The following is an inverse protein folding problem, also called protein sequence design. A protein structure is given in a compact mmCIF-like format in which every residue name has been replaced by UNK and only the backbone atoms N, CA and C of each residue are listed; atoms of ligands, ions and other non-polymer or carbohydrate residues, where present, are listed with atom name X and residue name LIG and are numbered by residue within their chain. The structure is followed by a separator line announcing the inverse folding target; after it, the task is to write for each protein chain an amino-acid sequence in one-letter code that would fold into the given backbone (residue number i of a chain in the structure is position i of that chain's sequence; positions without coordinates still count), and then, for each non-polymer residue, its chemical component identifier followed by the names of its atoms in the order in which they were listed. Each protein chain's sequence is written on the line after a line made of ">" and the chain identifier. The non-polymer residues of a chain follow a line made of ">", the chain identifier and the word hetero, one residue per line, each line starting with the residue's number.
data_IF_722006010622
#
_entry.id   IF_722006010622
#
_cell.length_a   1.000
_cell.length_b   1.000
_cell.length_c   1.000
_cell.angle_alpha   90.00
_cell.angle_beta   90.00
_cell.angle_gamma   90.00
#
_symmetry.space_group_name_H-M   'P 1'
#
loop_
_entity.id
_entity.type
_entity.pdbx_description
1 polymer ?
#
# COMPACT_ATOMS: atom_id res chain seq x y z
N UNK A 1 17.75 -7.02 -16.15
CA UNK A 1 17.22 -6.28 -14.84
C UNK A 1 16.39 -6.80 -13.95
N UNK A 2 17.27 -6.93 -12.92
CA UNK A 2 16.77 -7.29 -11.09
C UNK A 2 15.73 -7.06 -10.63
N UNK A 3 14.78 -7.43 -9.96
CA UNK A 3 13.41 -6.61 -9.14
C UNK A 3 13.78 -7.14 -7.73
N UNK A 4 13.40 -6.46 -6.63
CA UNK A 4 13.62 -7.06 -5.40
C UNK A 4 11.99 -6.86 -4.73
N UNK A 5 11.07 -7.22 -4.64
CA UNK A 5 9.56 -7.28 -4.36
C UNK A 5 10.09 -7.34 -2.85
N UNK A 6 9.53 -6.44 -1.48
CA UNK A 6 9.45 -6.77 -0.46
C UNK A 6 8.00 -5.77 0.22
N UNK A 7 7.76 -6.82 1.29
CA UNK A 7 6.65 -6.81 2.18
C UNK A 7 6.92 -6.77 3.61
N UNK A 8 5.81 -6.48 4.67
CA UNK A 8 6.07 -6.11 5.84
C UNK A 8 4.95 -7.10 6.42
N UNK A 9 5.14 -8.52 6.61
CA UNK A 9 4.08 -9.20 7.04
C UNK A 9 4.16 -9.16 8.97
N UNK A 10 2.91 -9.24 9.50
CA UNK A 10 2.55 -8.80 10.70
C UNK A 10 1.64 -9.93 11.57
N UNK A 11 2.27 -10.42 12.57
CA UNK A 11 1.39 -11.48 13.22
C UNK A 11 -0.10 -10.72 13.87
N UNK A 12 -1.29 -10.86 13.29
CA UNK A 12 -2.61 -10.64 14.05
C UNK A 12 -3.21 -11.67 14.69
N UNK A 13 -4.20 -10.79 15.04
CA UNK A 13 -5.42 -12.03 15.83
C UNK A 13 -6.83 -12.21 14.71
N UNK A 14 -7.45 -13.17 14.47
CA UNK A 14 -8.10 -13.66 13.87
C UNK A 14 -9.55 -12.34 13.77
N UNK A 15 -9.66 -11.50 14.53
CA UNK A 15 -10.39 -10.16 14.46
C UNK A 15 -9.68 -9.37 13.52
N UNK A 16 -8.58 -9.38 13.00
CA UNK A 16 -7.68 -8.56 12.07
C UNK A 16 -8.21 -9.09 10.62
N UNK A 17 -8.86 -7.94 9.60
CA UNK A 17 -8.67 -8.21 8.56
C UNK A 17 -7.57 -8.96 7.87
N UNK A 18 -6.35 -8.46 8.15
CA UNK A 18 -4.94 -8.98 7.15
C UNK A 18 -4.90 -10.41 7.91
N UNK A 19 -5.31 -11.06 8.98
CA UNK A 19 -5.76 -12.67 9.14
C UNK A 19 -6.03 -13.37 8.28
N UNK A 20 -7.21 -13.07 7.12
CA UNK A 20 -7.66 -13.40 5.78
C UNK A 20 -6.49 -12.91 4.67
N UNK A 21 -6.19 -11.11 5.12
CA UNK A 21 -5.54 -10.92 3.47
C UNK A 21 -4.39 -11.47 3.15
N UNK A 22 -3.13 -11.61 4.35
CA UNK A 22 -1.83 -11.87 3.72
C UNK A 22 -1.80 -13.03 3.43
N UNK A 23 -2.73 -14.14 3.73
CA UNK A 23 -2.20 -15.45 3.05
C UNK A 23 -2.24 -15.38 1.65
N UNK A 24 -3.46 -14.69 1.02
CA UNK A 24 -3.91 -14.07 -0.17
C UNK A 24 -2.83 -13.43 -1.01
N UNK A 25 -2.19 -12.39 -0.53
CA UNK A 25 -0.98 -11.55 -0.94
C UNK A 25 0.12 -12.46 -0.99
N UNK A 26 0.45 -13.43 -0.28
CA UNK A 26 1.73 -14.43 -0.29
C UNK A 26 1.67 -15.44 -1.50
N UNK A 27 0.33 -15.84 -1.77
CA UNK A 27 -0.14 -16.88 -2.52
C UNK A 27 0.02 -16.21 -4.08
N UNK A 28 -0.72 -14.94 -4.02
CA UNK A 28 -0.72 -14.28 -5.58
C UNK A 28 0.65 -13.51 -5.96
N UNK A 29 1.19 -13.38 -4.89
CA UNK A 29 2.67 -12.84 -5.30
C UNK A 29 3.79 -14.10 -5.54
N UNK A 30 3.56 -14.93 -4.76
CA UNK A 30 4.61 -16.23 -5.83
C UNK A 30 4.06 -16.82 -7.08
N UNK A 31 2.59 -17.03 -7.05
CA UNK A 31 2.04 -16.94 -8.31
C UNK A 31 2.48 -16.23 -9.33
N UNK A 32 2.54 -15.43 -8.96
CA UNK A 32 2.72 -13.82 -10.10
C UNK A 32 4.37 -14.26 -10.42
N UNK A 33 5.02 -14.21 -9.28
CA UNK A 33 6.67 -14.56 -9.81
C UNK A 33 6.85 -16.26 -10.37
N UNK A 34 6.05 -17.22 -9.79
CA UNK A 34 6.80 -18.64 -10.73
C UNK A 34 5.73 -18.43 -12.35
N UNK A 35 4.95 -17.34 -12.69
CA UNK A 35 4.20 -17.84 -13.78
C UNK A 35 5.61 -16.40 -14.94
N UNK A 36 5.43 -15.16 -14.18
CA UNK A 36 6.53 -14.31 -14.77
C UNK A 36 7.52 -15.33 -15.62
N UNK A 37 7.56 -14.38 -17.00
CA UNK A 37 9.06 -15.18 -18.13
C UNK A 37 9.96 -14.90 -17.31
N UNK A 38 10.20 -13.71 -16.58
CA UNK A 38 11.35 -13.08 -15.91
C UNK A 38 11.49 -13.75 -14.25
N UNK A 39 10.98 -14.60 -14.14
CA UNK A 39 10.89 -15.73 -12.40
C UNK A 39 12.28 -15.29 -11.76
N UNK A 40 13.16 -15.66 -12.60
CA UNK A 40 14.51 -15.47 -12.38
C UNK A 40 15.77 -14.10 -11.96
N UNK A 41 14.91 -13.31 -12.17
CA UNK A 41 15.44 -12.22 -12.25
C UNK A 41 14.56 -11.33 -11.36
N UNK A 42 13.66 -12.02 -10.07
CA UNK A 42 12.46 -11.61 -9.27
C UNK A 42 12.71 -11.99 -8.24
N UNK A 43 13.81 -11.26 -6.99
CA UNK A 43 13.73 -11.32 -5.12
C UNK A 43 12.31 -11.54 -4.86
N UNK A 44 12.07 -12.51 -3.80
CA UNK A 44 11.32 -11.45 -3.23
C UNK A 44 11.32 -11.43 -1.68
N UNK A 45 11.15 -10.45 -0.98
CA UNK A 45 11.56 -10.51 0.28
C UNK A 45 11.02 -10.47 1.60
N UNK A 46 10.64 -10.72 2.57
CA UNK A 46 9.69 -10.23 4.08
C UNK A 46 10.71 -9.55 5.06
N UNK A 47 10.12 -8.94 5.73
CA UNK A 47 10.84 -8.15 6.68
C UNK A 47 9.30 -7.88 7.64
N UNK A 48 10.19 -7.74 8.87
CA UNK A 48 8.93 -7.72 10.23
C UNK A 48 10.04 -7.37 11.44
N UNK A 49 8.85 -7.13 12.55
CA UNK A 49 9.88 -7.65 13.73
C UNK A 49 10.05 -9.06 14.27
N UNK A 50 10.82 -9.55 15.35
CA UNK A 50 11.27 -11.11 15.49
C UNK A 50 9.89 -11.63 16.13
N UNK A 51 8.52 -11.19 16.42
CA UNK A 51 7.45 -11.19 16.99
C UNK A 51 6.89 -11.41 16.09
N UNK A 52 6.97 -11.22 14.48
CA UNK A 52 6.10 -11.47 13.34
C UNK A 52 6.65 -12.84 12.55
N UNK A 53 7.78 -13.27 12.99
CA UNK A 53 8.45 -13.86 12.11
C UNK A 53 7.69 -15.34 11.85
N UNK A 54 6.67 -16.16 13.22
CA UNK A 54 5.83 -17.28 13.08
C UNK A 54 4.57 -16.84 11.56
N UNK A 55 4.66 -15.68 11.37
CA UNK A 55 3.84 -15.68 9.97
C UNK A 55 4.20 -15.37 8.61
N UNK A 56 5.67 -15.46 8.57
CA UNK A 56 6.45 -15.30 7.57
C UNK A 56 6.34 -16.62 6.49
N UNK A 57 5.96 -15.90 5.00
CA UNK A 57 5.63 -17.49 4.05
C UNK A 57 7.03 -17.82 4.11
N UNK A 58 6.61 -19.34 3.37
CA UNK A 58 7.66 -19.89 2.46
C UNK A 58 7.56 -19.38 1.26
N UNK A 59 9.66 -19.31 0.68
CA UNK A 59 9.11 -18.57 -0.63
C UNK A 59 9.93 -17.53 -0.38
N UNK A 60 9.92 -16.53 0.43
CA UNK A 60 10.32 -15.49 0.41
C UNK A 60 12.61 -15.32 1.25
N UNK A 61 12.91 -14.27 1.13
CA UNK A 61 13.68 -14.06 1.33
C UNK A 61 14.01 -13.44 2.68
N UNK A 62 13.93 -13.78 4.00
CA UNK A 62 13.88 -12.93 5.52
C UNK A 62 15.20 -11.96 5.78
N UNK A 63 14.94 -10.97 5.31
CA UNK A 63 15.64 -9.55 5.97
C UNK A 63 15.66 -9.80 7.35
N UNK A 64 16.61 -9.11 7.87
CA UNK A 64 16.98 -8.95 9.26
C UNK A 64 15.95 -7.93 10.22
N UNK A 65 15.51 -8.48 11.09
CA UNK A 65 14.24 -7.86 11.79
C UNK A 65 14.49 -6.53 11.85
N UNK A 66 13.62 -5.70 11.93
CA UNK A 66 13.27 -4.71 12.38
C UNK A 66 13.49 -4.09 13.92
N UNK A 67 14.22 -3.07 14.23
CA UNK A 67 14.67 -2.40 15.75
C UNK A 67 13.62 -1.36 16.02
N UNK A 68 13.56 -0.42 15.06
CA UNK A 68 12.87 0.96 15.39
C UNK A 68 11.25 0.52 14.64
N UNK A 69 10.59 1.33 15.85
CA UNK A 69 8.75 1.60 15.56
C UNK A 69 8.69 3.29 15.60
N UNK A 70 7.10 3.39 15.03
CA UNK A 70 6.84 4.72 15.52
C UNK A 70 6.93 5.22 17.06
N UNK A 71 7.22 3.85 18.17
CA UNK A 71 6.78 4.57 19.12
C UNK A 71 8.30 4.80 19.69
N UNK A 72 9.18 5.15 19.17
CA UNK A 72 10.36 5.53 19.43
C UNK A 72 10.39 7.16 18.89
N UNK A 73 9.42 7.86 18.36
CA UNK A 73 9.44 9.09 17.83
C UNK A 73 8.18 9.80 18.72
N UNK A 74 7.55 9.32 19.53
CA UNK A 74 6.35 9.56 20.01
C UNK A 74 5.41 9.24 21.18
N UNK A 75 4.51 9.88 21.47
CA UNK A 75 3.95 9.00 22.85
C UNK A 75 2.38 9.04 22.15
N UNK A 76 2.11 7.60 22.05
CA UNK A 76 0.58 7.05 21.74
C UNK A 76 -0.19 6.25 22.95
N UNK A 77 -1.13 6.34 22.92
CA UNK A 77 -2.06 5.94 23.85
C UNK A 77 -2.19 4.21 23.47
N UNK A 78 -2.35 3.73 22.42
CA UNK A 78 -2.52 2.66 21.72
C UNK A 78 -1.06 2.06 21.62
N UNK A 79 -0.77 0.99 22.78
CA UNK A 79 1.35 0.49 22.29
C UNK A 79 0.81 -0.51 21.04
N UNK A 80 1.04 0.43 19.92
CA UNK A 80 1.46 -0.49 18.60
C UNK A 80 2.73 -0.05 18.05
N UNK A 81 3.91 -1.08 17.49
CA UNK A 81 4.49 -1.18 16.65
C UNK A 81 4.54 -1.04 15.63
N UNK A 82 3.88 0.51 14.73
CA UNK A 82 4.34 0.57 13.77
C UNK A 82 5.40 0.41 13.15
N UNK A 83 5.80 -0.61 12.08
CA UNK A 83 7.41 -0.30 11.24
C UNK A 83 7.14 1.11 10.36
N UNK A 84 8.68 1.96 10.94
CA UNK A 84 9.03 2.99 9.51
C UNK A 84 9.27 2.74 8.51
N UNK A 85 8.74 2.93 7.25
CA UNK A 85 9.08 3.37 6.06
C UNK A 85 10.49 3.13 5.49
N UNK A 86 11.53 3.97 5.94
CA UNK A 86 12.63 4.13 6.10
C UNK A 86 13.20 3.13 6.29
N UNK A 87 13.18 2.36 7.37
CA UNK A 87 13.55 0.95 7.99
C UNK A 87 13.73 0.18 6.76
N UNK A 88 12.07 0.06 6.33
CA UNK A 88 11.95 -1.55 6.04
C UNK A 88 12.64 -0.74 4.03
N UNK A 89 12.07 -0.12 3.48
CA UNK A 89 13.26 -0.18 2.43
C UNK A 89 14.76 0.19 1.96
N UNK A 90 15.43 0.53 3.53
CA UNK A 90 16.85 0.46 4.20
C UNK A 90 17.13 -0.98 4.17
N UNK A 91 16.72 -1.77 4.24
CA UNK A 91 16.68 -3.17 4.46
C UNK A 91 17.45 -3.55 2.78
N UNK A 92 16.61 -3.29 1.82
CA UNK A 92 17.36 -3.13 0.87
C UNK A 92 18.53 -2.64 0.27
N UNK A 93 18.80 -1.91 1.21
CA UNK A 93 20.16 -1.24 0.38
C UNK A 93 21.52 -1.80 0.12
N UNK A 94 21.81 -2.85 0.37
CA UNK A 94 23.07 -3.35 0.06
C UNK A 94 22.42 -5.21 -0.66
N UNK A 95 21.21 -4.71 -0.95
CA UNK A 95 20.89 -5.83 -1.98
C UNK A 95 21.41 -5.53 -3.74
N UNK A 96 21.63 -6.60 -3.95
CA UNK A 96 22.13 -6.19 -5.83
C UNK A 96 20.69 -6.62 -6.23
N UNK A 97 20.16 -5.45 -6.54
CA UNK A 97 18.68 -5.22 -7.57
C UNK A 97 19.10 -3.91 -8.53
N UNK A 98 18.21 -3.89 -9.30
CA UNK A 98 17.75 -2.60 -10.51
C UNK A 98 16.61 -1.62 -9.61
N UNK A 99 16.07 -2.63 -9.47
CA UNK A 99 14.23 -1.91 -9.20
C UNK A 99 13.99 -2.23 -7.83
N UNK A 100 13.34 -1.75 -6.95
CA UNK A 100 12.28 -2.03 -5.66
C UNK A 100 11.04 -1.90 -6.05
N UNK A 101 10.35 -2.98 -5.37
CA UNK A 101 8.71 -3.00 -5.38
C UNK A 101 8.44 -2.95 -3.67
N UNK A 102 7.58 -2.31 -3.35
CA UNK A 102 7.07 -1.82 -2.60
C UNK A 102 5.41 -2.37 -2.15
N UNK A 103 4.69 -3.18 -1.86
CA UNK A 103 3.07 -3.19 -1.42
C UNK A 103 3.13 -3.43 -0.02
N UNK A 104 1.72 -2.62 0.34
CA UNK A 104 1.16 -3.23 1.73
C UNK A 104 1.06 -4.65 1.93
N UNK A 105 1.11 -5.31 2.91
CA UNK A 105 0.91 -7.12 3.16
C UNK A 105 -0.47 -7.44 2.63
N UNK A 106 -1.53 -6.74 2.46
CA UNK A 106 -2.67 -7.05 2.32
C UNK A 106 -3.41 -6.40 0.91
N UNK A 107 -1.71 -6.46 -0.17
CA UNK A 107 -2.22 -6.06 -1.56
C UNK A 107 -1.99 -7.53 -2.34
N UNK A 108 -3.04 -8.03 -2.69
CA UNK A 108 -3.06 -9.32 -3.56
C UNK A 108 -2.97 -8.84 -5.29
N UNK A 109 -2.07 -9.80 -6.09
CA UNK A 109 -1.94 -9.41 -7.29
C UNK A 109 -2.27 -9.93 -8.20
N UNK A 110 -2.51 -9.95 -9.64
CA UNK A 110 -2.53 -10.64 -10.94
C UNK A 110 -1.62 -11.69 -11.04
N UNK A 111 -1.50 -12.58 -11.75
CA UNK A 111 -0.49 -13.98 -12.31
C UNK A 111 0.72 -13.04 -13.16
N UNK A 112 -0.02 -11.67 -14.18
CA UNK A 112 0.65 -11.28 -15.17
C UNK A 112 1.46 -10.01 -14.18
N UNK A 113 1.21 -9.70 -12.64
CA UNK A 113 2.19 -8.46 -12.26
C UNK A 113 3.41 -8.00 -13.17
N UNK A 114 4.37 -8.96 -12.21
CA UNK A 114 5.53 -9.06 -12.51
C UNK A 114 5.92 -8.70 -14.29
N UNK A 115 5.44 -8.91 -15.26
CA UNK A 115 5.37 -9.13 -16.83
C UNK A 115 4.81 -7.54 -17.00
N UNK A 116 3.96 -7.58 -16.73
CA UNK A 116 2.86 -6.24 -16.84
C UNK A 116 4.13 -4.80 -16.66
N UNK A 117 4.79 -4.83 -14.95
CA UNK A 117 6.00 -3.85 -14.84
C UNK A 117 7.31 -4.02 -15.52
N UNK A 118 7.76 -5.21 -15.66
CA UNK A 118 9.07 -5.44 -17.11
C UNK A 118 8.43 -4.82 -18.38
N UNK A 119 7.43 -4.42 -18.61
CA UNK A 119 7.46 -4.19 -19.90
C UNK A 119 7.37 -2.24 -19.59
N UNK A 120 6.75 -2.04 -19.13
CA UNK A 120 7.00 -0.48 -18.37
C UNK A 120 7.47 -0.22 -17.57
N UNK A 121 8.72 -0.96 -17.51
CA UNK A 121 10.49 -0.38 -16.99
C UNK A 121 11.11 -0.75 -18.64
N UNK A 122 11.05 -1.51 -19.59
CA UNK A 122 11.49 -1.53 -20.59
C UNK A 122 11.34 -0.40 -21.38
N UNK A 123 9.84 0.13 -21.58
CA UNK A 123 9.53 1.32 -21.99
C UNK A 123 9.86 2.10 -21.83
N UNK A 124 10.88 2.42 -20.27
CA UNK A 124 11.92 3.41 -20.14
C UNK A 124 10.96 4.44 -18.27
N UNK A 125 10.00 3.67 -17.86
CA UNK A 125 9.53 4.57 -16.86
C UNK A 125 10.60 3.87 -15.82
N UNK A 126 10.78 4.91 -15.23
CA UNK A 126 11.62 4.16 -13.69
C UNK A 126 11.27 4.11 -12.33
N UNK A 127 9.69 4.59 -12.53
CA UNK A 127 8.78 4.52 -11.21
C UNK A 127 7.57 4.13 -12.08
N UNK A 128 6.70 3.44 -11.28
CA UNK A 128 5.59 3.12 -11.47
C UNK A 128 4.68 3.15 -9.68
N UNK A 129 3.44 3.95 -9.94
CA UNK A 129 2.79 3.74 -8.87
C UNK A 129 1.30 3.07 -9.06
N UNK A 130 0.82 1.93 -8.55
CA UNK A 130 -0.03 0.94 -9.11
C UNK A 130 -1.11 1.22 -7.88
N UNK A 131 -2.30 1.96 -8.80
CA UNK A 131 -3.80 1.52 -8.14
C UNK A 131 -4.03 0.52 -7.81
N UNK A 132 -4.59 0.20 -6.60
CA UNK A 132 -5.57 -1.24 -6.20
C UNK A 132 -7.17 -1.05 -6.51
N UNK A 133 -7.37 -2.25 -6.53
CA UNK A 133 -9.12 -2.18 -6.96
C UNK A 133 -9.50 -3.08 -5.63
N UNK A 134 -10.70 -2.46 -4.87
CA UNK A 134 -11.08 -3.27 -3.47
C UNK A 134 -12.23 -4.32 -4.06
N UNK A 135 -11.76 -5.74 -3.33
CA UNK A 135 -12.54 -6.60 -3.27
C UNK A 135 -13.51 -7.23 -2.55
N UNK A 136 -14.90 -7.77 -2.17
CA UNK A 136 -14.88 -7.38 -1.27
C UNK A 136 -14.96 -8.78 0.07
N UNK A 137 -14.59 -9.68 -0.83
CA UNK A 137 -14.18 -10.75 -0.14
C UNK A 137 -13.93 -12.04 -1.31
N UNK A 138 -12.72 -12.92 -0.51
CA UNK A 138 -12.30 -13.84 -1.74
C UNK A 138 -12.09 -15.14 -0.72
N UNK A 139 -12.95 -16.40 -1.83
CA UNK A 139 -13.37 -17.49 -1.62
C UNK A 139 -12.13 -18.34 -2.64
N UNK A 140 -11.87 -17.96 -3.43
CA UNK A 140 -10.95 -18.33 -4.34
C UNK A 140 -10.44 -17.34 -5.41
N UNK A 141 -8.90 -17.35 -5.66
CA UNK A 141 -7.71 -16.58 -6.51
C UNK A 141 -8.70 -16.68 -7.74
N UNK A 142 -8.83 -17.28 -8.46
CA UNK A 142 -9.68 -17.59 -9.60
C UNK A 142 -10.87 -16.42 -9.74
N UNK A 143 -11.97 -16.66 -8.85
CA UNK A 143 -12.88 -15.17 -8.73
C UNK A 143 -11.87 -14.06 -8.62
N UNK A 144 -11.16 -14.10 -7.84
CA UNK A 144 -10.33 -12.60 -7.69
C UNK A 144 -10.31 -12.06 -8.83
N UNK A 145 -9.10 -12.82 -9.58
CA UNK A 145 -8.88 -12.69 -11.08
C UNK A 145 -10.22 -11.89 -11.76
N UNK A 146 -11.08 -12.81 -11.49
CA UNK A 146 -12.13 -12.31 -12.79
C UNK A 146 -13.19 -11.18 -12.30
N UNK A 147 -12.97 -11.05 -10.76
CA UNK A 147 -13.94 -10.07 -10.38
C UNK A 147 -13.47 -7.87 -10.91
N UNK A 148 -14.44 -7.35 -11.09
CA UNK A 148 -13.53 -5.96 -11.50
C UNK A 148 -13.57 -5.41 -10.58
N UNK A 149 -13.61 -5.21 -9.29
CA UNK A 149 -13.44 -4.83 -7.89
C UNK A 149 -13.97 -3.05 -8.21
N UNK A 150 -14.19 -2.61 -7.29
CA UNK A 150 -14.33 -1.07 -7.22
C UNK A 150 -12.59 -0.46 -7.28
N UNK A 151 -12.58 0.31 -7.77
CA UNK A 151 -11.56 1.65 -7.76
C UNK A 151 -11.39 2.05 -6.58
N UNK A 152 -10.04 2.44 -6.21
CA UNK A 152 -9.67 3.16 -4.94
C UNK A 152 -9.01 4.36 -5.14
N UNK A 153 -9.11 5.35 -4.68
CA UNK A 153 -8.06 6.61 -4.96
C UNK A 153 -7.26 6.54 -4.16
N UNK A 154 -6.41 5.00 -3.35
CA UNK A 154 -5.10 5.30 -2.68
C UNK A 154 -3.90 4.74 -3.57
N UNK A 155 -2.74 4.70 -2.70
CA UNK A 155 -1.79 4.34 -3.50
C UNK A 155 -0.76 3.23 -2.38
N UNK A 156 -0.74 1.78 -3.03
CA UNK A 156 -0.74 0.82 -2.25
C UNK A 156 0.43 -0.04 -2.64
N UNK A 157 0.86 0.17 -4.17
CA UNK A 157 2.35 -0.36 -4.72
C UNK A 157 3.04 0.46 -5.30
N UNK A 158 3.89 0.30 -5.07
CA UNK A 158 5.44 1.17 -5.92
C UNK A 158 6.10 0.47 -6.18
N UNK A 159 6.57 0.97 -7.32
CA UNK A 159 7.79 0.42 -8.05
C UNK A 159 8.79 1.99 -8.77
N UNK A 160 9.80 1.45 -7.53
CA UNK A 160 10.74 2.50 -8.22
C UNK A 160 12.32 2.11 -8.43
N UNK A 161 13.42 2.59 -9.21
CA UNK A 161 14.87 2.38 -9.27
C UNK A 161 15.76 2.56 -7.56
N UNK A 162 16.21 1.43 -7.50
CA UNK A 162 16.81 1.35 -6.37
C UNK A 162 17.75 2.47 -6.43
N UNK A 163 18.48 3.29 -6.45
CA UNK A 163 19.40 4.52 -6.89
C UNK A 163 18.18 5.56 -6.34
N UNK A 164 17.03 5.70 -6.32
CA UNK A 164 16.22 6.68 -5.79
C UNK A 164 16.57 6.75 -4.07
N UNK A 165 16.32 5.46 -3.90
CA UNK A 165 16.36 5.50 -2.35
C UNK A 165 16.80 6.08 -1.64
N UNK A 166 18.16 6.57 -1.99
CA UNK A 166 19.18 7.67 -1.38
C UNK A 166 18.37 9.11 -1.25
N UNK A 167 17.62 9.59 -2.25
CA UNK A 167 17.34 10.86 -1.98
C UNK A 167 15.85 10.99 -1.57
N UNK A 168 15.21 9.49 -1.21
CA UNK A 168 13.94 9.98 0.06
C UNK A 168 14.06 10.48 1.23
N UNK A 169 13.13 10.83 1.21
CA UNK A 169 13.08 11.80 2.76
C UNK A 169 11.39 11.76 3.30
N UNK A 170 11.51 10.86 4.33
CA UNK A 170 10.59 9.94 5.16
C UNK A 170 10.70 10.33 6.61
N UNK A 171 11.56 10.81 7.13
CA UNK A 171 11.54 11.07 8.34
C UNK A 171 11.10 9.80 8.98
N UNK A 172 10.17 10.05 10.48
CA UNK A 172 10.03 8.96 10.84
C UNK A 172 8.70 8.51 10.81
N UNK A 173 8.03 8.33 9.35
CA UNK A 173 6.48 7.73 8.81
C UNK A 173 6.38 6.57 9.00
N UNK A 174 5.66 6.15 9.55
CA UNK A 174 5.20 4.68 9.73
C UNK A 174 4.51 4.19 8.81
N UNK A 175 4.15 2.55 8.41
CA UNK A 175 3.11 1.87 7.77
C UNK A 175 2.08 1.76 8.47
N UNK A 176 1.10 1.45 7.86
CA UNK A 176 -0.30 1.06 8.85
C UNK A 176 -0.99 2.46 9.31
N UNK A 177 -0.51 3.37 8.87
CA UNK A 177 -1.55 4.72 9.56
C UNK A 177 -1.60 6.07 8.40
N UNK A 178 -2.29 6.54 8.43
CA UNK A 178 -2.96 7.49 7.11
C UNK A 178 -1.37 8.09 6.38
N UNK A 179 -1.72 8.55 5.20
CA UNK A 179 -0.22 9.59 4.25
C UNK A 179 0.56 8.71 4.02
N UNK A 180 0.65 7.46 4.36
CA UNK A 180 2.07 7.16 3.84
C UNK A 180 1.95 6.41 2.76
N UNK A 181 1.08 6.46 1.81
CA UNK A 181 0.84 6.80 0.01
C UNK A 181 1.17 8.01 -0.42
N UNK A 182 0.89 9.12 0.26
CA UNK A 182 1.30 10.63 0.16
C UNK A 182 2.89 10.61 0.14
N UNK A 183 3.30 9.65 1.36
CA UNK A 183 4.80 9.89 1.42
C UNK A 183 5.87 9.24 0.45
N UNK A 184 4.81 8.31 -0.02
CA UNK A 184 5.70 7.73 -1.00
C UNK A 184 5.54 8.62 -2.62
N UNK A 185 4.59 8.95 -2.50
CA UNK A 185 3.99 9.63 -3.93
C UNK A 185 4.99 10.76 -4.39
N UNK A 186 4.79 11.67 -3.10
CA UNK A 186 5.90 12.61 -3.28
C UNK A 186 7.03 12.72 -3.63
N UNK A 187 7.50 11.83 -2.75
CA UNK A 187 9.58 11.49 -3.03
C UNK A 187 9.28 11.29 -4.89
N UNK A 188 8.61 10.40 -5.36
CA UNK A 188 8.70 9.75 -6.07
C UNK A 188 8.29 10.73 -7.82
N UNK A 189 7.03 11.70 -7.08
CA UNK A 189 7.32 12.63 -8.37
C UNK A 189 8.23 13.63 -8.10
N UNK A 190 8.98 14.09 -6.77
CA UNK A 190 10.04 14.69 -7.21
C UNK A 190 11.39 13.82 -7.76
N UNK A 191 11.45 12.86 -7.29
CA UNK A 191 13.10 12.60 -7.40
C UNK A 191 12.72 11.46 -9.26
N UNK A 192 11.78 11.21 -9.35
CA UNK A 192 11.71 10.32 -10.41
C UNK A 192 11.67 11.22 -11.72
N UNK A 193 12.56 10.58 -12.83
CA UNK A 193 12.80 11.28 -14.46
C UNK A 193 10.93 10.91 -14.85
N UNK A 194 10.93 9.87 -14.94
CA UNK A 194 9.42 9.23 -15.50
C UNK A 194 8.90 8.50 -14.41
N UNK A 195 7.66 9.06 -14.02
CA UNK A 195 6.97 8.48 -13.07
C UNK A 195 5.68 8.27 -13.96
N UNK A 196 5.01 6.80 -13.85
CA UNK A 196 4.04 7.14 -14.53
C UNK A 196 2.86 6.26 -13.23
N UNK A 197 1.35 6.49 -13.23
CA UNK A 197 0.47 6.24 -12.31
C UNK A 197 -0.30 5.15 -13.35
N UNK A 198 -0.25 4.60 -12.75
CA UNK A 198 -0.78 2.97 -13.11
C UNK A 198 -2.46 2.71 -12.49
N UNK A 199 -3.67 3.59 -13.13
CA UNK A 199 -4.92 3.35 -13.30
C UNK A 199 -5.84 2.60 -13.45
N UNK A 200 -6.60 1.90 -12.62
CA UNK A 200 -7.52 1.13 -12.99
C UNK A 200 -6.83 -0.08 -14.16
N UNK A 201 -5.49 -0.43 -14.28
CA UNK A 201 -5.10 -1.41 -14.74
C UNK A 201 -5.05 -3.27 -14.31
N UNK A 202 -5.85 -2.93 -13.45
CA UNK A 202 -6.58 -4.15 -12.98
C UNK A 202 -5.38 -5.14 -12.27
N UNK A 203 -4.64 -4.83 -11.72
CA UNK A 203 -3.31 -5.35 -11.64
C UNK A 203 -3.04 -5.59 -9.47
N UNK A 204 -3.56 -5.33 -9.17
CA UNK A 204 -3.47 -5.23 -8.01
C UNK A 204 -5.02 -4.80 -6.82
N UNK A 205 -5.55 -6.03 -5.82
CA UNK A 205 -6.56 -5.54 -5.11
C UNK A 205 -6.16 -6.10 -3.55
N UNK A 206 -7.21 -5.05 -2.97
CA UNK A 206 -7.46 -5.07 -1.57
C UNK A 206 -8.17 -5.90 -1.05
N UNK A 207 -8.35 -7.07 -0.48
CA UNK A 207 -9.07 -7.76 0.27
C UNK A 207 -10.00 -7.10 1.64
N UNK A 208 -10.76 -7.01 1.52
CA UNK A 208 -11.77 -6.53 2.57
C UNK A 208 -12.02 -5.00 2.81
N UNK A 209 -13.09 -5.12 3.71
CA UNK A 209 -13.31 -3.41 3.51
C UNK A 209 -12.21 -2.40 4.17
N UNK A 210 -12.01 -1.34 4.06
CA UNK A 210 -10.77 -0.21 4.52
C UNK A 210 -11.52 0.22 6.09
N UNK A 211 -11.56 -0.85 6.89
CA UNK A 211 -12.40 -0.41 8.45
C UNK A 211 -11.40 -0.29 9.46
N UNK A 212 -10.45 -0.71 9.48
CA UNK A 212 -9.41 -0.76 10.81
C UNK A 212 -8.61 0.55 10.97
N UNK A 213 -8.33 1.17 9.82
CA UNK A 213 -7.91 2.75 10.44
C UNK A 213 -9.00 3.74 10.63
N UNK A 214 -10.44 3.15 10.34
CA UNK A 214 -11.31 4.28 11.06
C UNK A 214 -11.88 4.25 12.85
N UNK A 215 -10.77 3.28 13.36
CA UNK A 215 -11.22 3.17 14.64
C UNK A 215 -10.44 4.52 14.84
N UNK A 216 -11.11 5.16 16.51
CA UNK A 216 -10.91 6.34 16.90
C UNK A 216 -9.26 6.12 17.82
N UNK A 217 -8.61 4.71 17.55
CA UNK A 217 -7.50 5.01 17.78
C UNK A 217 -6.42 4.97 17.38
N UNK A 218 -6.56 5.05 15.94
CA UNK A 218 -5.37 5.17 15.46
C UNK A 218 -5.05 6.55 14.79
N UNK A 219 -6.12 7.69 15.29
CA UNK A 219 -6.07 8.70 15.56
C UNK A 219 -4.58 9.85 15.43
N UNK A 220 -3.66 9.41 16.18
CA UNK A 220 -2.49 9.56 16.99
C UNK A 220 -1.68 9.24 16.11
N UNK A 221 -1.85 8.11 15.61
CA UNK A 221 -0.54 7.53 14.32
C UNK A 221 -0.81 8.22 13.43
N UNK A 222 -2.44 8.45 13.13
CA UNK A 222 -2.43 9.68 11.37
C UNK A 222 -2.01 11.17 11.73
N UNK A 223 -2.29 11.62 12.41
CA UNK A 223 -1.41 12.71 13.27
C UNK A 223 0.12 12.94 13.09
N UNK A 224 0.73 12.17 13.33
CA UNK A 224 1.88 11.61 13.70
C UNK A 224 2.57 11.82 11.89
N UNK A 225 1.45 11.04 11.45
CA UNK A 225 2.08 10.83 9.54
C UNK A 225 2.03 12.07 8.93
N UNK A 226 0.90 12.33 8.97
CA UNK A 226 0.33 14.16 8.65
C UNK A 226 1.49 15.06 9.33
N UNK A 227 2.14 15.19 10.72
CA UNK A 227 3.17 16.35 10.40
C UNK A 227 4.20 15.78 10.04
N UNK A 228 5.08 14.16 9.99
CA UNK A 228 6.06 14.04 9.38
C UNK A 228 5.88 14.22 7.90
N UNK A 229 4.95 13.76 7.15
CA UNK A 229 4.88 14.08 5.63
C UNK A 229 4.78 15.27 5.19
N UNK A 230 4.15 16.32 6.14
CA UNK A 230 4.32 17.93 6.17
C UNK A 230 5.86 18.60 6.38
N UNK A 231 6.40 18.13 7.08
CA UNK A 231 7.30 18.01 6.85
C UNK A 231 8.65 17.80 5.76
N UNK A 232 8.15 16.47 5.39
CA UNK A 232 8.88 16.24 4.35
C UNK A 232 8.55 17.03 2.87
N UNK A 233 6.82 17.48 2.56
CA UNK A 233 6.75 18.22 1.52
C UNK A 233 7.96 19.28 1.98
N UNK A 234 7.59 20.21 2.69
CA UNK A 234 8.30 21.46 3.30
C UNK A 234 9.81 21.00 2.74
N UNK A 235 10.70 20.19 3.02
CA UNK A 235 11.97 19.75 2.59
C UNK A 235 12.01 19.32 1.08
N UNK A 236 11.14 18.68 0.61
CA UNK A 236 10.90 19.02 -1.34
C UNK A 236 10.75 20.07 -1.44
N UNK A 237 10.09 20.81 -1.22
CA UNK A 237 10.01 22.08 -1.55
C UNK A 237 11.11 23.72 -1.59
N UNK A 238 11.84 22.87 -1.06
CA UNK A 238 13.24 23.52 -0.49
C UNK A 238 14.26 23.40 -2.22
N UNK A 239 13.91 22.12 -2.54
CA UNK A 239 15.23 21.27 -3.24
C UNK A 239 14.75 21.27 -5.18
N UNK A 240 13.18 21.62 -5.10
CA UNK A 240 12.73 20.92 -6.48
C UNK A 240 12.58 22.71 -6.67
N UNK A 241 13.11 22.90 -8.34
CA UNK A 241 13.05 23.92 -8.69
C UNK A 241 11.91 23.86 -9.77
N UNK A 242 11.66 23.01 -10.26
CA UNK A 242 10.39 22.31 -11.35
C UNK A 242 8.88 23.04 -11.06
N UNK A 243 8.73 24.28 -11.61
CA UNK A 243 7.28 24.50 -11.28
C UNK A 243 6.18 23.52 -11.04
N UNK A 244 5.68 22.83 -12.26
CA UNK A 244 4.61 21.52 -11.98
C UNK A 244 4.76 20.57 -10.76
N UNK A 245 6.06 20.42 -10.32
CA UNK A 245 6.26 19.66 -9.71
C UNK A 245 6.06 20.07 -7.71
N UNK A 246 6.20 21.80 -7.90
CA UNK A 246 6.20 22.85 -6.82
C UNK A 246 4.33 22.61 -6.30
N UNK A 247 3.65 22.76 -7.60
CA UNK A 247 2.37 23.18 -7.77
C UNK A 247 1.70 21.98 -7.12
N UNK A 248 2.13 20.38 -7.94
CA UNK A 248 1.71 19.12 -7.13
C UNK A 248 1.92 19.03 -5.56
N UNK A 249 3.28 19.31 -4.91
CA UNK A 249 3.46 19.46 -3.91
C UNK A 249 3.01 20.28 -2.78
N UNK A 250 2.30 21.41 -3.50
CA UNK A 250 1.06 22.39 -2.33
C UNK A 250 0.06 22.11 -2.53
N UNK A 251 -0.26 20.98 -3.52
CA UNK A 251 -1.80 20.48 -3.73
C UNK A 251 -2.17 19.45 -2.65
N UNK A 252 -1.00 18.76 -2.72
CA UNK A 252 -1.13 17.61 -1.80
C UNK A 252 -1.09 17.96 0.14
N UNK A 253 -0.23 19.37 0.20
CA UNK A 253 -0.07 19.73 1.75
C UNK A 253 -1.74 20.75 1.83
N UNK A 254 -2.40 21.19 0.85
CA UNK A 254 -3.62 21.08 1.00
C UNK A 254 -4.89 20.04 1.65
N UNK A 255 -4.11 19.08 0.24
CA UNK A 255 -5.37 18.07 0.36
C UNK A 255 -5.15 17.61 2.29
N UNK A 256 -3.89 17.46 2.41
CA UNK A 256 -3.55 17.20 3.87
C UNK A 256 -4.31 17.89 5.33
N UNK A 257 -4.22 19.29 4.72
CA UNK A 257 -4.33 20.07 5.53
C UNK A 257 -6.23 19.70 6.05
N UNK A 258 -7.05 19.71 4.90
CA UNK A 258 -8.67 19.90 4.77
C UNK A 258 -8.79 18.39 5.24
N UNK A 259 -8.01 17.46 5.41
CA UNK A 259 -8.34 16.22 5.44
C UNK A 259 -8.80 15.79 6.87
N UNK A 260 -10.12 15.30 6.55
CA UNK A 260 -10.62 15.08 7.96
C UNK A 260 -11.27 13.82 7.91
N UNK A 261 -11.08 12.61 8.96
CA UNK A 261 -11.47 11.34 8.91
C UNK A 261 -12.78 11.56 9.00
N UNK A 262 -13.53 11.60 7.82
CA UNK A 262 -14.55 11.02 8.04
C UNK A 262 -15.27 9.58 9.12
N UNK A 263 -15.76 10.20 10.32
CA UNK A 263 -16.35 9.55 11.68
C UNK A 263 -16.90 8.21 10.87
N UNK A 264 -16.99 7.16 10.98
CA UNK A 264 -17.64 6.03 10.35
C UNK A 264 -19.01 6.70 10.66
N UNK A 265 -20.20 6.22 9.72
CA UNK A 265 -21.50 6.27 10.23
C UNK A 265 -21.77 5.29 10.88
N UNK A 266 -22.75 5.15 11.86
CA UNK A 266 -22.59 4.09 12.77
C UNK A 266 -23.56 3.24 11.79
N UNK A 267 -22.70 1.99 12.23
CA UNK A 267 -23.15 0.44 10.92
C UNK A 267 -24.97 0.51 12.00
N UNK A 268 -25.99 1.37 11.90
CA UNK A 268 -27.17 0.92 11.78
C UNK A 268 -27.69 -0.28 11.13
N UNK A 269 -27.36 -0.91 11.78
CA UNK A 269 -27.84 -2.60 11.25
C UNK A 269 -29.14 -2.21 11.24
N UNK A 270 -29.81 -1.97 9.66
CA UNK A 270 -31.19 -1.98 9.52
C UNK A 270 -31.88 -3.09 9.67
N UNK A 271 -32.90 -3.37 10.14
CA UNK A 271 -33.33 -4.96 10.84
C UNK A 271 -33.77 -5.64 9.38
N UNK A 272 -33.31 -6.77 9.51
CA UNK A 272 -33.40 -7.77 8.50
C UNK A 272 -34.84 -7.51 7.73
N UNK A 273 -35.82 -7.07 8.15
CA UNK A 273 -37.25 -6.46 7.45
C UNK A 273 -37.28 -5.63 6.55
N UNK A 274 -36.06 -4.12 7.06
CA UNK A 274 -36.05 -3.44 6.77
C UNK A 274 -34.92 -3.57 5.52
N UNK A 275 -33.58 -4.06 5.02
CA UNK A 275 -33.29 -4.64 4.11
C UNK A 275 -33.62 -5.06 2.74
N UNK A 276 -34.63 -6.21 3.01
CA UNK A 276 -35.60 -6.43 2.33
C UNK A 276 -36.65 -5.55 1.59
N UNK A 277 -37.27 -4.95 2.19
CA UNK A 277 -38.24 -4.04 1.48
C UNK A 277 -37.47 -2.45 0.59
N UNK A 278 -35.99 -1.96 1.37
CA UNK A 278 -35.08 -1.37 0.24
C UNK A 278 -34.48 -2.20 -1.13
N UNK A 279 -34.27 -3.49 -0.95
CA UNK A 279 -33.78 -4.26 -1.94
C UNK A 279 -35.33 -4.81 -3.29
N UNK A 280 -36.52 -5.13 -2.87
CA UNK A 280 -37.64 -5.09 -3.04
C UNK A 280 -38.13 -3.63 -4.13
N UNK A 281 -38.24 -2.76 -3.57
CA UNK A 281 -38.07 -1.31 -3.84
C UNK A 281 -37.43 -0.88 -5.03
N UNK A 282 -36.02 -1.39 -4.88
CA UNK A 282 -35.14 -0.90 -5.74
C UNK A 282 -34.90 -2.03 -6.84
N UNK A 283 -35.84 -3.40 -6.86
CA UNK A 283 -36.31 -4.26 -7.80
C UNK A 283 -37.19 -3.36 -8.72
N UNK A 284 -38.38 -3.56 -8.24
CA UNK A 284 -39.51 -2.86 -8.72
C UNK A 284 -39.33 -1.67 -9.63
N UNK A 285 -38.45 -0.65 -9.30
CA UNK A 285 -38.24 0.78 -9.83
C UNK A 285 -37.22 0.23 -10.93
N UNK A 286 -36.43 -1.19 -11.03
CA UNK A 286 -35.22 -1.55 -12.48
C UNK A 286 -36.74 -1.44 -13.55
N UNK A 287 -37.67 -2.13 -12.68
CA UNK A 287 -38.85 -3.07 -13.71
C UNK A 287 -39.77 -2.36 -14.65
N UNK A 288 -40.34 -1.07 -13.66
CA UNK A 288 -40.97 0.05 -14.23
C UNK A 288 -40.46 1.35 -14.93
N UNK A 289 -39.33 1.05 -15.21
CA UNK A 289 -38.01 2.62 -16.05
C UNK A 289 -37.65 1.05 -17.48
#
# INVERSE_FOLDING_TARGET
>A
LNISHIINPVKVTKSSDLYEAQPVTFRTLLKAKNDSIYKDSIKQYVIGYSEDTPVFPAGFEILKPLERSVMDYGSFSKQRKLPLITDILNALKEINTDYIIYTNVDIAVLPFFYDYIYSKLQDGSDSLIINRRVVASLKDDAIMFAELGQSHPGYDCFVFRKALLSKFIFGSTCIGANFIGRAMYTNLMVFSEKLEIVKDAHLTFHIGEDGAWLLNDFSKFDNHNKKEVSKLIASLLKITQEESKIKELQKVLHFMDNFQLKKPKPLVKKPLKQRVKSRLKKIIHAFYK
#
